data_IF_195179109135
#
_entry.id   IF_195179109135
#
_cell.length_a   1.000
_cell.length_b   1.000
_cell.length_c   1.000
_cell.angle_alpha   90.00
_cell.angle_beta   90.00
_cell.angle_gamma   90.00
#
_symmetry.space_group_name_H-M   'P 1'
#
loop_
_entity.id
_entity.type
_entity.pdbx_description
1 polymer ?
#
# COMPACT_ATOMS: atom_id res chain seq x y z
N UNK A 1 9.97 13.64 7.91
CA UNK A 1 11.30 14.78 6.99
C UNK A 1 11.00 14.97 6.20
N UNK A 2 10.07 14.25 5.53
CA UNK A 2 10.49 14.29 3.78
C UNK A 2 9.78 15.50 3.33
N UNK A 3 10.84 15.99 2.76
CA UNK A 3 10.38 16.98 1.41
C UNK A 3 9.32 15.85 0.15
N UNK A 4 8.46 16.74 0.13
CA UNK A 4 7.51 15.37 -0.58
C UNK A 4 8.29 15.23 -1.89
N UNK A 5 8.31 13.86 -2.26
CA UNK A 5 8.75 13.85 -3.48
C UNK A 5 7.50 13.27 -4.65
N UNK A 6 6.70 13.17 -4.36
CA UNK A 6 5.36 13.10 -4.79
C UNK A 6 5.42 14.37 -5.83
N UNK A 7 4.64 13.65 -6.91
CA UNK A 7 4.68 15.33 -8.28
C UNK A 7 5.93 15.74 -8.58
N UNK A 8 7.09 15.37 -8.04
CA UNK A 8 8.33 15.78 -8.52
C UNK A 8 8.73 15.58 -9.68
N UNK A 9 9.20 16.20 -10.68
CA UNK A 9 9.98 15.30 -11.85
C UNK A 9 11.22 15.19 -11.38
N UNK A 10 11.55 13.95 -11.99
CA UNK A 10 12.84 13.29 -11.68
C UNK A 10 14.64 13.72 -12.02
N UNK A 11 14.32 15.13 -12.66
CA UNK A 11 15.08 16.21 -12.72
C UNK A 11 14.97 16.90 -11.27
N UNK A 12 13.98 17.77 -11.01
CA UNK A 12 14.67 18.34 -9.80
C UNK A 12 14.59 17.05 -8.49
N UNK A 13 14.50 15.74 -8.35
CA UNK A 13 15.09 15.40 -7.61
C UNK A 13 16.71 14.78 -7.70
N UNK A 14 16.95 14.54 -8.80
CA UNK A 14 17.93 14.71 -9.24
C UNK A 14 19.16 15.41 -8.80
N UNK A 15 18.78 16.78 -9.25
CA UNK A 15 19.33 18.79 -9.12
C UNK A 15 19.80 18.62 -7.05
N UNK A 16 18.96 17.73 -5.85
CA UNK A 16 19.19 18.27 -4.68
C UNK A 16 18.33 19.29 -4.36
N UNK A 17 17.59 19.56 -5.15
CA UNK A 17 16.51 20.27 -4.50
C UNK A 17 15.23 20.01 -3.66
N UNK A 18 15.46 19.15 -3.11
CA UNK A 18 14.78 18.53 -2.04
C UNK A 18 15.32 18.96 -0.57
N UNK A 19 14.79 20.15 -0.24
CA UNK A 19 15.04 20.59 1.38
C UNK A 19 13.85 20.01 2.51
N UNK A 20 14.61 20.03 3.73
CA UNK A 20 13.20 19.42 4.44
C UNK A 20 11.72 20.32 4.53
N UNK A 21 11.06 20.17 4.60
CA UNK A 21 9.46 21.03 4.93
C UNK A 21 9.39 21.00 6.07
N UNK A 22 8.88 21.90 6.66
CA UNK A 22 8.55 22.16 8.20
C UNK A 22 7.58 21.39 8.32
N UNK A 23 7.20 21.06 9.74
CA UNK A 23 5.68 20.28 9.92
C UNK A 23 4.70 20.89 9.54
N UNK A 24 4.18 22.02 9.39
CA UNK A 24 3.34 22.72 8.62
C UNK A 24 3.00 22.10 7.08
N UNK A 25 3.63 21.57 6.34
CA UNK A 25 3.69 20.82 5.34
C UNK A 25 3.45 19.36 5.45
N UNK A 26 3.29 18.91 5.98
CA UNK A 26 2.70 17.44 6.43
C UNK A 26 1.32 16.84 6.55
N UNK A 27 0.60 18.31 6.16
CA UNK A 27 -1.20 17.87 6.94
C UNK A 27 -1.79 16.83 5.85
N UNK A 28 -1.13 16.93 4.82
CA UNK A 28 -1.61 15.82 3.82
C UNK A 28 -0.95 14.58 3.25
N UNK A 29 -0.64 14.01 4.47
CA UNK A 29 -0.28 12.70 4.83
C UNK A 29 -0.89 11.30 4.84
N UNK A 30 -1.79 11.12 3.99
CA UNK A 30 -2.88 9.80 4.06
C UNK A 30 -2.31 8.86 4.59
N UNK A 31 -0.97 7.97 4.34
CA UNK A 31 -0.62 7.16 4.68
C UNK A 31 -0.09 7.08 6.21
N UNK A 32 0.15 7.84 6.80
CA UNK A 32 0.38 8.17 8.39
C UNK A 32 -0.74 7.98 9.14
N UNK A 33 -2.05 8.92 8.44
CA UNK A 33 -2.82 8.98 9.73
C UNK A 33 -4.05 7.83 9.35
N UNK A 34 -4.31 7.26 8.21
CA UNK A 34 -4.82 5.90 8.28
C UNK A 34 -4.20 5.00 8.68
N UNK A 35 -2.94 4.84 8.55
CA UNK A 35 -2.12 3.89 9.37
C UNK A 35 -2.17 3.75 10.84
N UNK A 36 -1.85 5.49 11.78
CA UNK A 36 -2.08 5.51 13.09
C UNK A 36 -3.72 5.25 13.39
N UNK A 37 -4.68 5.39 12.52
CA UNK A 37 -5.85 4.98 12.77
C UNK A 37 -6.34 3.69 13.01
N UNK A 38 -5.75 2.55 12.09
CA UNK A 38 -5.87 1.12 12.24
C UNK A 38 -5.09 1.10 13.66
N UNK A 39 -3.65 1.34 13.67
CA UNK A 39 -3.06 0.83 14.81
C UNK A 39 -3.79 1.65 16.16
N UNK A 40 -4.65 2.75 16.48
CA UNK A 40 -5.64 3.12 17.15
C UNK A 40 -6.57 1.82 17.42
N UNK A 41 -7.34 1.33 16.30
CA UNK A 41 -8.14 0.49 16.49
C UNK A 41 -7.86 -0.40 17.56
N UNK A 42 -6.53 -1.07 17.11
CA UNK A 42 -5.99 -2.54 18.14
C UNK A 42 -5.48 -1.93 19.76
N UNK A 43 -4.91 -1.03 19.63
CA UNK A 43 -4.81 0.18 21.35
C UNK A 43 -6.35 -0.21 21.76
N UNK A 44 -7.49 0.28 21.04
CA UNK A 44 -8.82 0.77 22.09
C UNK A 44 -9.98 -0.37 21.82
N UNK A 45 -10.13 -1.73 20.92
CA UNK A 45 -10.59 -2.40 20.58
C UNK A 45 -9.68 -3.71 21.05
N UNK A 46 -8.28 -3.94 20.47
CA UNK A 46 -7.92 -4.71 20.76
C UNK A 46 -7.40 -5.70 19.53
N UNK A 47 -6.49 -6.67 19.49
CA UNK A 47 -5.70 -7.18 18.77
C UNK A 47 -6.65 -8.53 18.00
N UNK A 48 -7.91 -8.50 17.83
CA UNK A 48 -8.89 -9.45 17.94
C UNK A 48 -9.82 -8.49 17.38
N UNK A 49 -9.86 -6.84 16.81
CA UNK A 49 -10.65 -6.08 15.77
C UNK A 49 -10.96 -7.09 14.88
N UNK A 50 -12.32 -6.73 14.56
CA UNK A 50 -12.72 -6.90 13.20
C UNK A 50 -12.52 -6.17 11.82
N UNK A 51 -12.60 -6.62 10.51
CA UNK A 51 -12.94 -5.55 9.75
C UNK A 51 -13.56 -4.64 10.01
N UNK A 52 -15.48 -4.72 10.23
CA UNK A 52 -16.09 -3.97 10.64
C UNK A 52 -15.72 -2.76 11.64
N UNK A 53 -15.05 -3.05 12.66
CA UNK A 53 -14.61 -2.10 14.15
C UNK A 53 -13.26 -1.22 13.07
N UNK A 54 -12.74 -1.67 12.39
CA UNK A 54 -11.54 -1.13 11.79
C UNK A 54 -12.22 0.22 10.89
N UNK A 55 -13.57 -0.42 10.02
CA UNK A 55 -14.14 0.51 8.94
C UNK A 55 -14.83 1.74 9.57
N UNK A 56 -15.58 1.72 11.30
CA UNK A 56 -16.18 2.27 11.69
C UNK A 56 -15.42 3.47 12.21
N UNK A 57 -14.03 3.49 12.68
CA UNK A 57 -12.61 4.20 13.27
C UNK A 57 -12.34 4.68 11.80
N UNK A 58 -12.69 3.99 10.36
CA UNK A 58 -11.86 4.97 10.05
C UNK A 58 -13.07 6.09 9.21
N UNK A 59 -14.39 5.29 9.18
CA UNK A 59 -15.44 6.76 8.79
C UNK A 59 -15.46 8.03 9.45
N UNK A 60 -15.02 7.81 10.48
CA UNK A 60 -15.49 9.22 11.65
C UNK A 60 -13.93 10.24 11.31
N UNK A 61 -13.08 9.50 10.56
CA UNK A 61 -11.91 10.42 10.51
C UNK A 61 -12.14 11.11 9.58
N UNK A 62 -11.18 12.46 10.10
CA UNK A 62 -11.34 13.74 9.34
C UNK A 62 -10.38 14.12 8.23
N UNK A 63 -9.04 13.66 8.20
CA UNK A 63 -8.23 14.02 7.33
C UNK A 63 -8.57 13.56 5.84
N UNK A 64 -8.25 14.64 4.72
CA UNK A 64 -8.13 14.48 3.73
C UNK A 64 -7.66 12.54 3.19
N UNK A 65 -8.20 12.39 2.44
CA UNK A 65 -8.21 10.80 1.55
C UNK A 65 -8.07 11.38 0.13
N UNK A 66 -7.63 10.00 -0.74
CA UNK A 66 -7.51 9.43 -2.41
C UNK A 66 -8.11 8.40 -2.35
N UNK A 67 -8.11 8.19 -3.75
CA UNK A 67 -8.41 6.63 -4.32
C UNK A 67 -9.31 5.42 -3.31
N UNK A 68 -9.09 4.67 -3.20
CA UNK A 68 -9.55 3.79 -2.62
C UNK A 68 -9.91 3.96 -1.37
N UNK A 69 -9.42 4.94 0.09
CA UNK A 69 -9.06 5.67 0.95
C UNK A 69 -10.71 5.76 1.03
N UNK A 70 -10.38 7.35 0.11
CA UNK A 70 -11.84 8.10 0.12
C UNK A 70 -12.99 7.11 -0.39
N UNK A 71 -12.88 6.51 -1.37
CA UNK A 71 -13.95 5.51 -1.80
C UNK A 71 -14.72 4.97 -0.93
N UNK A 72 -13.80 4.27 0.04
CA UNK A 72 -13.83 3.25 1.66
C UNK A 72 -14.71 4.00 2.32
N UNK A 73 -14.05 5.12 2.75
CA UNK A 73 -14.95 6.12 3.47
C UNK A 73 -16.42 6.68 3.22
N UNK A 74 -16.18 7.00 1.86
CA UNK A 74 -17.48 7.27 1.23
C UNK A 74 -18.57 6.31 0.86
N UNK A 75 -18.36 4.74 1.22
CA UNK A 75 -18.82 3.85 1.17
C UNK A 75 -19.65 3.96 2.37
N UNK A 76 -18.75 4.08 3.66
CA UNK A 76 -19.06 3.73 5.32
C UNK A 76 -20.01 4.67 5.69
N UNK A 77 -19.84 5.71 5.26
CA UNK A 77 -20.95 6.97 5.69
C UNK A 77 -22.12 6.90 5.03
N UNK A 78 -21.70 5.83 3.33
CA UNK A 78 -23.62 5.40 3.14
C UNK A 78 -24.32 4.55 4.05
N UNK A 79 -23.55 3.72 4.69
CA UNK A 79 -23.88 2.52 5.58
C UNK A 79 -23.64 1.21 4.73
N UNK A 80 -22.55 1.42 4.32
CA UNK A 80 -21.73 0.48 3.50
C UNK A 80 -20.70 -0.20 4.33
N UNK A 81 -20.98 -1.31 5.03
CA UNK A 81 -20.24 -1.88 6.12
C UNK A 81 -18.88 -2.52 5.62
N UNK A 82 -17.73 -2.26 5.72
CA UNK A 82 -16.77 -3.01 5.52
C UNK A 82 -16.83 -4.44 6.20
N UNK A 83 -16.16 -5.48 5.27
CA UNK A 83 -15.35 -5.06 4.14
C UNK A 83 -15.64 -4.71 2.80
N UNK A 84 -17.18 -4.73 2.79
CA UNK A 84 -17.80 -4.20 1.41
C UNK A 84 -17.64 -2.73 0.82
N UNK A 85 -17.11 -1.66 1.78
CA UNK A 85 -16.58 -0.91 1.60
C UNK A 85 -15.71 -0.70 0.57
N UNK A 86 -14.71 -1.55 0.94
CA UNK A 86 -13.52 -1.92 -0.38
C UNK A 86 -13.83 -2.76 -1.21
N UNK A 87 -14.90 -3.41 -1.46
CA UNK A 87 -15.08 -4.66 -2.31
C UNK A 87 -15.25 -3.37 -4.37
N UNK A 88 -15.07 -4.38 -4.36
CA UNK A 88 -14.98 -3.71 -6.74
C UNK A 88 -16.38 -3.39 -6.61
N UNK A 89 -17.50 -4.48 -6.31
CA UNK A 89 -18.95 -3.40 -6.25
C UNK A 89 -19.05 -2.17 -6.27
N UNK A 90 -18.37 -1.53 -5.13
CA UNK A 90 -18.61 -0.47 -4.11
C UNK A 90 -17.61 0.18 -4.05
N UNK A 91 -16.53 -0.16 -4.39
CA UNK A 91 -15.26 1.25 -4.87
C UNK A 91 -14.48 0.65 -5.88
N UNK A 92 -14.48 1.49 -6.93
CA UNK A 92 -13.92 1.62 -8.27
C UNK A 92 -12.25 1.49 -7.96
N UNK A 93 -11.65 1.89 -6.82
CA UNK A 93 -10.48 2.05 -6.49
C UNK A 93 -10.23 0.64 -5.91
N UNK A 94 -10.49 0.17 -5.72
CA UNK A 94 -10.57 -1.12 -4.46
C UNK A 94 -8.72 -1.80 -4.57
N UNK A 95 -8.60 -1.63 -6.23
CA UNK A 95 -7.21 -2.01 -6.52
C UNK A 95 -5.80 -1.19 -6.94
N UNK A 96 -5.93 -0.18 -6.16
CA UNK A 96 -4.90 1.12 -5.74
C UNK A 96 -4.45 0.86 -5.05
N UNK A 97 -3.26 1.55 -5.10
CA UNK A 97 -1.96 1.56 -4.05
C UNK A 97 -2.33 1.37 -2.51
N UNK A 98 -3.50 2.10 -2.18
CA UNK A 98 -3.88 2.67 -0.65
C UNK A 98 -3.16 1.79 0.40
N UNK A 99 -3.79 0.62 0.71
CA UNK A 99 -3.53 -0.04 1.55
C UNK A 99 -1.99 -0.82 1.69
N UNK A 100 -1.35 -0.59 0.49
CA UNK A 100 0.39 -0.79 0.06
C UNK A 100 0.97 0.27 0.91
N UNK A 101 0.99 1.37 1.12
CA UNK A 101 1.58 2.72 1.69
C UNK A 101 1.11 2.80 3.28
N UNK A 102 0.17 1.66 3.65
CA UNK A 102 -0.76 2.04 4.80
C UNK A 102 -0.51 0.69 5.64
N UNK A 103 0.69 -0.14 5.31
CA UNK A 103 0.35 -1.85 5.84
C UNK A 103 1.80 -2.25 7.01
N UNK A 104 2.31 -1.05 6.71
CA UNK A 104 4.57 -1.82 7.81
C UNK A 104 3.81 -1.49 8.64
N UNK A 105 2.81 -1.16 9.53
CA UNK A 105 2.89 -0.96 10.57
C UNK A 105 2.39 -2.80 11.24
N UNK A 106 1.54 -3.54 10.54
CA UNK A 106 1.19 -4.79 10.42
C UNK A 106 2.72 -5.78 10.75
N UNK A 107 3.68 -5.38 9.44
CA UNK A 107 4.53 -5.69 9.60
C UNK A 107 5.52 -5.44 11.14
N UNK A 108 5.77 -4.38 11.55
CA UNK A 108 6.36 -3.66 12.43
C UNK A 108 5.96 -4.24 13.73
N UNK A 109 4.38 -4.47 14.22
CA UNK A 109 3.92 -5.39 15.22
C UNK A 109 3.88 -6.73 15.45
N UNK A 110 5.12 -8.04 14.42
CA UNK A 110 4.98 -8.84 14.22
C UNK A 110 6.34 -9.22 13.67
N UNK A 111 7.28 -8.85 14.32
CA UNK A 111 8.51 -9.42 14.08
C UNK A 111 9.14 -10.53 13.83
N UNK A 112 9.69 -11.44 12.77
CA UNK A 112 9.69 -12.71 12.49
C UNK A 112 8.46 -13.60 12.26
N UNK A 113 7.39 -12.93 12.33
CA UNK A 113 6.10 -13.69 12.14
C UNK A 113 5.05 -12.94 10.67
N UNK A 114 5.76 -13.57 9.56
CA UNK A 114 5.07 -12.93 8.36
C UNK A 114 3.49 -13.13 8.26
N UNK A 115 3.09 -14.50 8.54
CA UNK A 115 1.74 -14.89 8.55
C UNK A 115 0.47 -14.32 9.17
N UNK A 116 1.42 -13.90 11.00
CA UNK A 116 0.63 -13.10 11.64
C UNK A 116 0.46 -11.57 11.17
N UNK A 117 1.19 -10.93 10.52
CA UNK A 117 1.49 -10.01 9.50
C UNK A 117 -0.04 -10.18 8.58
N UNK A 118 0.27 -10.75 7.54
CA UNK A 118 -0.38 -11.32 6.60
C UNK A 118 -2.05 -11.53 7.64
N UNK A 119 -2.15 -11.86 8.53
CA UNK A 119 -3.66 -12.04 9.25
C UNK A 119 -4.45 -10.44 9.21
N UNK A 120 -3.66 -9.85 10.09
CA UNK A 120 -3.85 -8.59 10.17
C UNK A 120 -4.19 -7.28 8.95
N UNK A 121 -3.30 -8.27 7.75
CA UNK A 121 -3.16 -7.34 6.73
C UNK A 121 -4.76 -7.30 6.14
N UNK A 122 -5.09 -8.46 6.15
CA UNK A 122 -6.31 -9.33 5.59
C UNK A 122 -7.31 -8.12 6.39
N UNK A 123 -7.68 -8.58 7.30
CA UNK A 123 -8.26 -7.76 7.99
C UNK A 123 -8.66 -5.87 7.82
N UNK A 124 -7.58 -5.29 8.13
CA UNK A 124 -7.38 -3.83 7.72
C UNK A 124 -7.55 -3.38 6.37
N UNK A 125 -6.69 -4.32 5.39
CA UNK A 125 -6.94 -3.79 3.62
C UNK A 125 -8.60 -4.21 3.42
N UNK A 126 -8.75 -4.64 3.72
CA UNK A 126 -10.41 -5.44 3.48
C UNK A 126 -11.30 -4.10 3.63
N UNK A 127 -10.60 -2.80 4.29
CA UNK A 127 -11.70 -1.53 4.71
C UNK A 127 -11.75 -0.67 3.17
N UNK A 128 -10.77 -0.85 2.55
CA UNK A 128 -10.70 -0.05 1.46
C UNK A 128 -10.09 -0.61 -0.08
N UNK A 129 -9.23 -1.83 0.44
CA UNK A 129 -8.33 -2.42 -1.18
C UNK A 129 -9.42 -4.11 -1.11
N UNK A 130 -8.52 -4.56 -2.35
CA UNK A 130 -8.78 -5.47 -2.83
C UNK A 130 -8.33 -6.23 -3.77
N UNK A 131 -8.04 -7.54 -4.25
CA UNK A 131 -7.03 -8.03 -5.06
C UNK A 131 -5.81 -7.92 -5.23
N UNK A 132 -4.96 -6.77 -6.58
CA UNK A 132 -3.46 -6.52 -6.00
C UNK A 132 -3.55 -5.61 -5.12
N UNK A 133 -4.28 -4.35 -4.83
CA UNK A 133 -4.12 -3.57 -4.17
C UNK A 133 -4.29 -4.23 -2.61
N UNK A 134 -5.12 -5.18 -2.23
CA UNK A 134 -4.95 -5.78 -1.05
C UNK A 134 -3.06 -6.53 -0.67
N UNK A 135 -2.99 -7.12 -1.82
CA UNK A 135 -1.96 -7.89 -2.07
C UNK A 135 -0.67 -7.27 -1.83
N UNK A 136 -0.61 -6.06 -2.15
CA UNK A 136 0.46 -4.68 -2.22
C UNK A 136 0.63 -4.90 -0.52
N UNK A 137 -0.08 -4.38 0.36
CA UNK A 137 -0.13 -4.21 1.75
C UNK A 137 0.62 -5.44 2.39
N UNK A 138 -0.21 -7.01 1.93
CA UNK A 138 0.19 -8.48 2.38
C UNK A 138 1.74 -8.16 2.50
N UNK A 139 2.20 -8.12 1.27
CA UNK A 139 3.38 -8.17 0.83
C UNK A 139 4.45 -7.13 1.59
N UNK A 140 4.21 -6.27 1.68
CA UNK A 140 5.10 -5.38 2.43
C UNK A 140 4.45 -5.33 3.59
N UNK A 141 3.88 -5.66 4.10
CA UNK A 141 3.92 -6.02 6.15
C UNK A 141 4.51 -7.63 6.08
N UNK A 142 4.65 -8.67 5.16
CA UNK A 142 5.57 -9.82 5.39
C UNK A 142 6.90 -9.29 5.49
N UNK A 143 7.32 -8.17 4.52
CA UNK A 143 8.71 -7.84 3.98
C UNK A 143 8.86 -6.84 5.35
N UNK A 144 8.34 -6.29 6.35
CA UNK A 144 8.63 -5.93 7.42
C UNK A 144 9.48 -6.77 8.49
N UNK A 145 7.70 -7.57 8.29
CA UNK A 145 8.15 -8.58 9.68
C UNK A 145 9.33 -9.46 9.48
N UNK A 146 9.64 -9.87 8.13
CA UNK A 146 10.95 -10.47 8.07
C UNK A 146 12.32 -9.75 7.98
N UNK A 147 11.84 -8.31 7.73
CA UNK A 147 13.45 -7.34 7.60
C UNK A 147 13.99 -7.48 9.12
N UNK A 148 13.21 -7.57 10.37
CA UNK A 148 13.74 -7.47 11.57
C UNK A 148 14.92 -8.52 11.82
N UNK A 149 14.91 -10.12 11.04
CA UNK A 149 15.81 -10.90 10.91
C UNK A 149 16.75 -11.19 9.67
N UNK A 150 15.75 -10.83 9.31
CA UNK A 150 16.63 -11.34 7.31
C UNK A 150 17.90 -9.82 6.67
N UNK A 151 18.83 -10.03 6.60
CA UNK A 151 19.34 -8.47 6.25
C UNK A 151 19.34 -8.85 4.50
N UNK A 152 19.39 -9.97 3.74
CA UNK A 152 19.16 -9.80 2.37
C UNK A 152 18.15 -9.41 1.89
N UNK A 153 17.99 -8.32 1.16
CA UNK A 153 16.71 -7.49 0.82
C UNK A 153 16.15 -7.63 -0.28
N UNK A 154 16.49 -9.19 -1.51
CA UNK A 154 16.10 -10.03 -2.01
C UNK A 154 15.32 -11.45 -1.63
N UNK A 155 16.25 -11.69 -0.26
CA UNK A 155 15.36 -12.56 1.11
C UNK A 155 14.39 -12.15 1.74
N UNK A 156 14.33 -10.69 1.68
CA UNK A 156 13.05 -10.07 2.61
C UNK A 156 11.99 -10.05 1.46
N UNK A 157 12.42 -9.68 -0.09
CA UNK A 157 11.49 -9.73 -1.31
C UNK A 157 10.61 -11.10 -1.32
N UNK A 158 11.43 -12.17 -1.10
CA UNK A 158 11.07 -13.25 -1.31
C UNK A 158 10.22 -13.66 -0.19
N UNK A 159 10.32 -13.81 0.67
CA UNK A 159 9.16 -13.57 1.86
C UNK A 159 8.24 -12.84 1.69
N UNK A 160 7.97 -11.89 1.14
CA UNK A 160 6.80 -11.11 0.94
C UNK A 160 5.91 -12.09 -0.25
N UNK A 161 7.05 -12.37 -0.97
CA UNK A 161 6.21 -12.64 -2.28
C UNK A 161 5.54 -14.53 -1.47
N UNK A 162 5.66 -15.01 -0.64
CA UNK A 162 4.95 -15.69 0.02
C UNK A 162 3.75 -15.77 0.79
N UNK A 163 3.46 -14.47 0.87
CA UNK A 163 2.40 -13.42 2.04
C UNK A 163 1.21 -13.70 0.90
N UNK A 164 1.14 -13.59 -0.26
CA UNK A 164 0.02 -13.40 -1.30
C UNK A 164 0.39 -14.27 -2.88
N UNK A 165 -0.96 -14.56 -3.18
CA UNK A 165 -1.28 -15.67 -4.19
C UNK A 165 -0.15 -15.54 -5.14
N UNK A 166 0.44 -16.86 -5.51
CA UNK A 166 1.62 -17.09 -6.59
C UNK A 166 1.58 -16.20 -8.24
N UNK A 167 -0.30 -16.43 -8.19
CA UNK A 167 -0.61 -16.23 -9.41
C UNK A 167 -1.15 -14.84 -9.71
N UNK A 168 -1.12 -14.07 -8.59
CA UNK A 168 -1.75 -12.36 -8.77
C UNK A 168 -0.91 -11.64 -9.56
N UNK A 169 -1.38 -10.31 -9.95
CA UNK A 169 -0.75 -9.96 -10.78
C UNK A 169 0.57 -9.07 -10.09
N UNK A 170 0.34 -9.02 -8.89
CA UNK A 170 1.73 -8.32 -7.88
C UNK A 170 2.94 -9.16 -7.84
N UNK A 171 2.14 -10.38 -7.70
CA UNK A 171 3.46 -11.44 -7.54
C UNK A 171 4.12 -11.55 -9.19
N UNK A 172 3.74 -11.54 -10.13
CA UNK A 172 4.18 -11.56 -11.58
C UNK A 172 5.04 -10.48 -11.71
N UNK A 173 4.47 -9.23 -11.27
CA UNK A 173 5.66 -7.70 -11.13
C UNK A 173 6.74 -7.82 -10.73
N UNK A 174 6.63 -8.17 -9.08
CA UNK A 174 7.66 -8.40 -8.30
C UNK A 174 8.46 -9.08 -8.93
N UNK A 175 7.99 -10.76 -9.32
CA UNK A 175 9.22 -11.52 -10.27
C UNK A 175 9.60 -11.05 -11.58
N UNK A 176 8.62 -10.65 -11.76
CA UNK A 176 9.39 -9.48 -13.24
C UNK A 176 10.37 -8.78 -13.02
N UNK A 177 10.17 -7.69 -11.69
CA UNK A 177 11.56 -6.89 -11.59
C UNK A 177 12.71 -7.42 -10.85
N UNK A 178 12.59 -8.44 -9.88
CA UNK A 178 13.84 -9.53 -9.35
C UNK A 178 14.77 -9.79 -10.88
N UNK A 179 13.67 -10.18 -11.47
CA UNK A 179 14.38 -11.58 -13.10
C UNK A 179 15.50 -10.11 -13.98
N UNK A 180 14.62 -8.85 -13.73
CA UNK A 180 15.48 -8.01 -14.96
C UNK A 180 16.56 -7.34 -13.91
N UNK A 181 16.44 -7.57 -13.02
CA UNK A 181 17.32 -6.92 -11.79
C UNK A 181 18.58 -8.05 -11.93
N UNK A 182 18.32 -9.19 -12.01
CA UNK A 182 19.36 -10.04 -12.37
C UNK A 182 20.45 -10.16 -13.59
N UNK A 183 19.38 -9.66 -15.00
CA UNK A 183 20.12 -9.40 -15.43
C UNK A 183 20.97 -8.09 -15.83
N UNK A 184 20.36 -7.22 -15.40
CA UNK A 184 20.58 -5.65 -15.26
C UNK A 184 20.69 -4.81 -13.68
N UNK A 185 21.64 -5.22 -12.88
CA UNK A 185 21.43 -4.93 -11.55
C UNK A 185 22.00 -3.25 -11.60
N UNK A 186 23.10 -2.75 -12.45
CA UNK A 186 23.44 -1.39 -12.06
C UNK A 186 22.56 -0.08 -13.06
N UNK A 187 21.77 -0.57 -13.96
CA UNK A 187 20.53 0.19 -15.03
C UNK A 187 19.17 -0.08 -14.34
N UNK A 188 18.80 0.69 -13.02
CA UNK A 188 17.79 0.67 -12.22
C UNK A 188 16.57 1.18 -13.44
N UNK A 189 16.97 2.56 -14.18
CA UNK A 189 16.15 3.63 -14.75
C UNK A 189 15.96 2.39 -16.44
N UNK A 190 16.63 1.39 -16.63
CA UNK A 190 16.06 0.49 -17.84
C UNK A 190 15.12 -0.52 -17.27
N UNK A 191 15.36 -1.10 -15.74
CA UNK A 191 14.38 -1.64 -15.27
C UNK A 191 13.37 -1.22 -15.08
N UNK A 192 12.77 0.35 -14.35
CA UNK A 192 12.12 1.52 -14.09
C UNK A 192 10.53 1.60 -15.76
N UNK A 193 12.03 1.03 -17.05
CA UNK A 193 10.81 1.55 -18.07
C UNK A 193 10.27 0.34 -18.54
N UNK A 194 10.70 -0.71 -18.08
CA UNK A 194 10.63 -2.42 -18.08
C UNK A 194 8.99 -2.25 -17.84
N UNK A 195 8.80 -1.46 -16.23
CA UNK A 195 7.83 -1.68 -15.64
C UNK A 195 6.61 -0.60 -16.57
N UNK A 196 7.08 -0.02 -16.49
CA UNK A 196 5.87 1.17 -17.40
C UNK A 196 5.42 0.60 -18.57
N UNK A 197 6.37 -0.34 -19.45
CA UNK A 197 5.74 -0.46 -20.93
C UNK A 197 4.87 -2.10 -20.67
N UNK A 198 5.48 -2.49 -19.90
CA UNK A 198 4.63 -3.65 -19.34
C UNK A 198 3.59 -4.29 -18.54
N UNK A 199 3.57 -2.95 -17.28
CA UNK A 199 2.64 -2.78 -16.24
C UNK A 199 1.78 -1.88 -16.18
N UNK A 200 2.55 -0.62 -16.75
CA UNK A 200 1.80 1.03 -16.01
C UNK A 200 0.81 0.86 -17.41
N UNK A 201 -0.25 -0.01 -17.58
CA UNK A 201 -1.91 0.32 -18.05
C UNK A 201 -2.53 0.83 -18.00
N UNK A 202 -2.90 2.29 -17.51
CA UNK A 202 -3.56 3.42 -17.33
C UNK A 202 -4.93 3.10 -17.78
N UNK A 203 -5.90 1.82 -17.82
CA UNK A 203 -7.43 2.08 -17.79
C UNK A 203 -8.05 2.98 -17.20
N UNK A 204 -8.52 4.11 -17.44
CA UNK A 204 -9.42 5.23 -17.55
C UNK A 204 -10.83 4.74 -15.87
N UNK A 205 -10.42 5.21 -14.94
CA UNK A 205 -10.83 4.53 -13.99
C UNK A 205 -12.61 4.99 -14.08
N UNK A 206 -14.11 4.39 -13.89
CA UNK A 206 -14.92 4.60 -14.39
C UNK A 206 -15.68 5.97 -13.54
N UNK A 207 -15.24 6.35 -12.63
CA UNK A 207 -15.31 7.90 -11.96
C UNK A 207 -14.63 9.11 -12.70
N UNK A 208 -13.81 8.99 -13.47
CA UNK A 208 -13.06 9.49 -14.06
C UNK A 208 -11.84 10.05 -13.40
N UNK A 209 -11.47 10.16 -12.04
CA UNK A 209 -10.06 10.07 -11.63
C UNK A 209 -9.30 9.08 -11.93
N UNK A 210 -8.40 9.53 -11.72
CA UNK A 210 -6.83 8.38 -12.87
C UNK A 210 -6.34 7.16 -11.75
N UNK A 211 -6.39 5.80 -11.99
CA UNK A 211 -6.24 4.78 -11.29
C UNK A 211 -4.51 5.16 -10.97
N UNK A 212 -4.52 4.95 -9.51
CA UNK A 212 -3.23 4.46 -9.33
C UNK A 212 -2.95 3.32 -8.70
N UNK A 213 -2.14 2.78 -9.78
CA UNK A 213 -2.01 1.47 -9.38
C UNK A 213 -0.99 0.89 -8.36
N UNK A 214 -1.59 -0.20 -7.75
CA UNK A 214 -0.41 -0.90 -6.58
C UNK A 214 0.80 -0.95 -6.71
N UNK A 215 1.17 -1.36 -7.93
CA UNK A 215 2.83 -1.66 -8.68
C UNK A 215 3.43 -0.43 -8.95
N UNK A 216 3.05 0.99 -8.86
CA UNK A 216 3.25 2.44 -8.69
C UNK A 216 5.06 2.48 -8.12
N UNK A 217 4.77 1.49 -7.02
CA UNK A 217 6.08 1.92 -6.34
C UNK A 217 7.36 1.23 -6.37
N UNK A 218 6.74 0.14 -7.87
CA UNK A 218 8.01 -1.03 -7.97
C UNK A 218 8.66 0.06 -9.72
N UNK A 219 7.94 1.17 -9.85
CA UNK A 219 8.45 1.72 -11.16
C UNK A 219 9.31 3.31 -10.52
#
# INVERSE_FOLDING_TARGET
YGAPTEFRSLGQINEGTIVPLGLANAIDQDDLYVEMTFARVMDTVGLDATTEQYGEMFRDSKYSLWHANAGARRNLSRGIKAPMSGHPDFNVHANDIDFQIESDFVGLMTPGLPQASNHYADRVGRVMNYGDGLYGGMLFGAMYAAAFFETDPHRVVEQGLLAIPAESGYARLVRDVLAWHAQDPADWRKNWRRIEEKWNRGDPCPDGVRVYPAWVPWA
#
